data_IF_115580048509
#
_entry.id   IF_115580048509
#
_cell.length_a   1.000
_cell.length_b   1.000
_cell.length_c   1.000
_cell.angle_alpha   90.00
_cell.angle_beta   90.00
_cell.angle_gamma   90.00
#
_symmetry.space_group_name_H-M   'P 1'
#
loop_
_entity.id
_entity.type
_entity.pdbx_description
1 polymer ?
#
# COMPACT_ATOMS: atom_id res chain seq x y z
N UNK A 1 19.72 -35.49 -16.67
CA UNK A 1 19.96 -34.62 -18.09
C UNK A 1 18.41 -34.91 -18.70
N UNK A 2 17.66 -33.67 -18.69
CA UNK A 2 16.14 -33.58 -19.21
C UNK A 2 16.65 -32.52 -20.39
N UNK A 3 16.02 -32.93 -21.45
CA UNK A 3 16.16 -31.67 -22.55
C UNK A 3 14.51 -30.89 -22.31
N UNK A 4 14.53 -30.07 -22.13
CA UNK A 4 13.47 -28.52 -22.19
C UNK A 4 13.84 -28.40 -23.43
N UNK A 5 12.53 -28.93 -23.89
CA UNK A 5 12.06 -28.34 -25.50
C UNK A 5 11.31 -26.71 -25.38
N UNK A 6 12.15 -25.61 -26.10
CA UNK A 6 11.71 -24.23 -26.08
C UNK A 6 10.51 -24.41 -26.94
N UNK A 7 9.35 -24.42 -27.14
CA UNK A 7 8.09 -24.02 -28.22
C UNK A 7 7.85 -22.77 -27.62
N UNK A 8 8.13 -21.96 -28.08
CA UNK A 8 7.33 -20.54 -28.11
C UNK A 8 6.22 -20.52 -29.19
N UNK A 9 4.56 -20.12 -29.05
CA UNK A 9 4.08 -19.78 -30.22
C UNK A 9 4.60 -18.23 -30.53
N UNK A 10 5.20 -18.60 -31.89
CA UNK A 10 4.85 -17.05 -32.70
C UNK A 10 3.80 -17.11 -33.26
N UNK A 11 2.90 -16.06 -32.38
CA UNK A 11 1.58 -15.66 -32.90
C UNK A 11 1.70 -13.79 -33.07
N UNK A 12 2.22 -13.55 -34.53
CA UNK A 12 2.23 -12.48 -34.88
C UNK A 12 0.85 -11.68 -35.14
N UNK A 13 0.76 -10.37 -34.95
CA UNK A 13 0.47 -9.10 -35.77
C UNK A 13 0.39 -7.93 -34.90
N UNK A 14 0.97 -7.42 -34.47
CA UNK A 14 1.72 -6.43 -33.72
C UNK A 14 0.71 -5.14 -33.89
N UNK A 15 -0.36 -5.27 -33.08
CA UNK A 15 -0.71 -3.84 -32.52
C UNK A 15 0.12 -3.54 -31.31
N UNK A 16 1.09 -2.47 -31.66
CA UNK A 16 1.29 -1.20 -30.83
C UNK A 16 0.22 -1.04 -29.83
N UNK A 17 0.29 -1.90 -28.56
CA UNK A 17 -0.56 -1.27 -27.62
C UNK A 17 0.27 -0.12 -26.97
N UNK A 18 -0.39 1.37 -27.50
CA UNK A 18 -0.01 2.75 -26.48
C UNK A 18 -0.11 2.11 -25.28
N UNK A 19 1.41 1.71 -24.91
CA UNK A 19 1.69 1.77 -22.94
C UNK A 19 0.78 3.05 -22.96
N UNK A 20 -0.31 3.16 -22.27
CA UNK A 20 -0.38 4.45 -21.36
C UNK A 20 0.54 5.18 -20.38
N UNK A 21 0.75 6.66 -20.97
CA UNK A 21 2.61 6.86 -19.97
C UNK A 21 0.99 7.02 -18.75
N UNK A 22 1.52 7.39 -18.10
CA UNK A 22 1.10 7.50 -16.70
C UNK A 22 0.66 8.96 -16.67
N UNK A 23 -0.42 9.11 -16.53
CA UNK A 23 -1.60 10.63 -16.11
C UNK A 23 -2.21 10.69 -15.23
N UNK A 24 -1.60 11.75 -14.08
CA UNK A 24 -2.56 11.89 -13.10
C UNK A 24 -3.42 13.31 -13.26
N UNK A 25 -4.96 12.88 -13.67
CA UNK A 25 -5.71 13.91 -13.93
C UNK A 25 -6.53 14.36 -12.89
N UNK A 26 -6.06 15.57 -12.21
CA UNK A 26 -7.18 16.15 -11.18
C UNK A 26 -7.78 16.73 -11.50
N UNK A 27 -8.96 15.97 -11.22
CA UNK A 27 -10.75 16.28 -12.30
C UNK A 27 -11.06 17.84 -10.84
N UNK A 28 -11.14 17.62 -9.50
CA UNK A 28 -11.38 18.89 -8.51
C UNK A 28 -10.42 18.86 -7.71
N UNK A 29 -10.04 19.99 -7.10
CA UNK A 29 -9.52 20.35 -5.49
C UNK A 29 -10.74 20.95 -4.67
N UNK A 30 -9.86 20.76 -3.69
CA UNK A 30 -10.95 21.21 -3.13
C UNK A 30 -10.30 22.89 -1.80
N UNK A 31 -11.33 23.81 -1.71
CA UNK A 31 -11.26 24.83 -1.90
C UNK A 31 -10.70 25.50 -0.43
N UNK A 32 -10.95 24.67 0.51
CA UNK A 32 -10.68 24.73 1.91
C UNK A 32 -9.28 23.98 2.39
N UNK A 33 -8.90 23.21 1.31
CA UNK A 33 -7.70 22.05 1.65
C UNK A 33 -6.51 21.80 0.69
N UNK A 34 -5.81 20.92 0.79
CA UNK A 34 -5.18 20.58 -0.43
C UNK A 34 -5.45 19.20 -1.07
N UNK A 35 -6.36 18.79 -0.13
CA UNK A 35 -7.35 17.75 -0.54
C UNK A 35 -8.88 17.50 -2.25
N UNK A 36 -7.93 16.48 -2.64
CA UNK A 36 -8.45 16.58 -4.26
C UNK A 36 -8.65 15.30 -5.38
N UNK A 37 -9.77 15.57 -5.71
CA UNK A 37 -10.00 14.41 -6.22
C UNK A 37 -9.57 14.16 -8.14
N UNK A 38 -8.78 13.07 -7.94
CA UNK A 38 -8.03 12.62 -9.70
C UNK A 38 -8.25 11.23 -10.25
N UNK A 39 -7.76 11.04 -11.27
CA UNK A 39 -7.74 9.74 -11.89
C UNK A 39 -5.90 9.35 -11.81
N UNK A 40 -5.70 8.43 -11.58
CA UNK A 40 -4.67 7.90 -11.86
C UNK A 40 -4.92 6.33 -12.91
N UNK A 41 -3.95 6.77 -14.28
CA UNK A 41 -4.35 5.74 -15.26
C UNK A 41 -2.74 5.00 -15.20
N UNK A 42 -3.17 3.79 -15.15
CA UNK A 42 -2.63 2.85 -14.73
C UNK A 42 -2.45 1.61 -16.31
N UNK A 43 -1.46 0.91 -16.24
CA UNK A 43 -1.25 -0.45 -17.88
C UNK A 43 -2.56 -1.22 -17.21
N UNK A 44 -3.03 -1.69 -15.86
CA UNK A 44 -4.32 -2.63 -15.96
C UNK A 44 -5.32 -1.66 -15.33
N UNK A 45 -5.65 -0.65 -15.75
CA UNK A 45 -6.52 0.43 -15.21
C UNK A 45 -6.84 1.90 -14.70
N UNK A 46 -7.81 2.41 -14.66
CA UNK A 46 -7.84 3.69 -13.78
C UNK A 46 -8.28 3.54 -12.25
N UNK A 47 -7.28 4.80 -11.70
CA UNK A 47 -7.40 4.65 -9.97
C UNK A 47 -8.16 5.71 -9.59
N UNK A 48 -9.17 5.79 -8.87
CA UNK A 48 -9.71 7.37 -8.62
C UNK A 48 -9.34 7.63 -7.11
N UNK A 49 -8.47 8.40 -6.98
CA UNK A 49 -7.76 9.05 -5.95
C UNK A 49 -9.15 10.10 -5.21
N UNK A 50 -8.73 9.92 -3.90
CA UNK A 50 -7.93 9.71 -2.95
C UNK A 50 -8.34 7.94 -2.61
N UNK A 51 -7.53 6.60 -2.26
CA UNK A 51 -7.76 5.18 -2.69
C UNK A 51 -6.82 4.88 -1.32
N UNK A 52 -7.51 3.50 -1.18
CA UNK A 52 -7.26 3.15 -0.04
C UNK A 52 -6.09 1.68 -1.23
N UNK A 53 -5.19 0.75 -0.66
CA UNK A 53 -4.78 -0.18 -1.60
C UNK A 53 -4.34 -1.34 -0.98
N UNK A 54 -5.33 -1.85 -0.98
CA UNK A 54 -5.63 -3.31 -0.08
C UNK A 54 -4.50 -4.12 -0.24
N UNK A 55 -3.75 -5.12 1.00
CA UNK A 55 -2.50 -5.34 1.12
C UNK A 55 -2.71 -6.87 0.64
N UNK A 56 -1.85 -7.10 -0.18
CA UNK A 56 -1.89 -8.88 -0.61
C UNK A 56 -0.23 -8.98 -0.70
N UNK A 57 0.28 -9.30 0.62
CA UNK A 57 1.45 -9.59 1.01
C UNK A 57 2.46 -10.87 0.32
N UNK A 58 1.81 -11.89 -0.35
CA UNK A 58 2.18 -13.09 -1.09
C UNK A 58 1.37 -13.54 -2.11
N UNK A 59 1.22 -12.59 -2.67
CA UNK A 59 -0.13 -12.58 -3.79
C UNK A 59 -1.30 -12.98 -4.00
N UNK A 60 -1.74 -12.59 -2.60
CA UNK A 60 -3.04 -12.38 -1.93
C UNK A 60 -3.38 -11.45 -0.83
N UNK A 61 -4.23 -10.94 -0.83
CA UNK A 61 -5.34 -10.18 0.23
C UNK A 61 -5.91 -11.19 0.99
N UNK A 62 -5.41 -11.54 2.51
CA UNK A 62 -5.46 -12.54 3.92
C UNK A 62 -7.17 -12.45 3.34
N UNK A 63 -7.40 -14.01 3.12
CA UNK A 63 -8.43 -14.48 3.47
C UNK A 63 -9.90 -14.31 2.17
N UNK A 64 -9.27 -13.50 1.50
CA UNK A 64 -9.85 -12.82 0.08
C UNK A 64 -9.65 -13.55 -0.97
N UNK A 65 -10.26 -13.98 -1.87
CA UNK A 65 -10.02 -14.32 -3.51
C UNK A 65 -10.15 -13.06 -4.46
N UNK A 66 -9.79 -13.12 -5.65
CA UNK A 66 -10.04 -12.11 -6.07
C UNK A 66 -11.49 -11.44 -6.99
N UNK A 67 -12.44 -12.33 -6.89
CA UNK A 67 -13.81 -11.67 -6.96
C UNK A 67 -14.19 -10.93 -5.98
N UNK A 68 -14.22 -11.77 -4.42
CA UNK A 68 -14.47 -10.95 -3.59
C UNK A 68 -13.54 -9.28 -3.48
N UNK A 69 -12.50 -9.20 -4.22
CA UNK A 69 -11.76 -8.02 -4.01
C UNK A 69 -12.10 -6.97 -5.21
N UNK A 70 -13.03 -7.39 -6.26
CA UNK A 70 -14.62 -6.90 -6.93
C UNK A 70 -15.15 -6.71 -6.52
N UNK A 71 -16.17 -7.49 -5.98
CA UNK A 71 -17.07 -6.90 -5.03
C UNK A 71 -17.27 -6.04 -4.37
N UNK A 72 -15.60 -5.98 -3.42
CA UNK A 72 -15.04 -5.41 -2.57
C UNK A 72 -14.72 -3.43 -3.10
N UNK A 73 -14.81 -3.33 -4.50
CA UNK A 73 -14.11 -2.05 -5.10
C UNK A 73 -12.60 -1.89 -4.81
N UNK A 74 -12.15 -2.90 -4.58
CA UNK A 74 -10.41 -2.72 -4.37
C UNK A 74 -10.20 -2.36 -6.29
N UNK A 75 -9.48 -1.32 -5.66
CA UNK A 75 -8.87 -0.87 -7.44
C UNK A 75 -7.36 -1.08 -6.99
N UNK A 76 -6.60 -0.96 -6.25
CA UNK A 76 -5.47 -1.27 -6.22
C UNK A 76 -5.32 -2.81 -5.23
N UNK A 77 -4.22 -3.27 -5.62
CA UNK A 77 -3.53 -4.55 -4.56
C UNK A 77 -1.97 -3.92 -4.45
N UNK A 78 -1.65 -4.00 -3.43
CA UNK A 78 -0.45 -4.19 -2.80
C UNK A 78 0.60 -4.99 -2.99
N UNK A 79 1.25 -5.08 -2.84
CA UNK A 79 2.68 -6.58 -2.99
C UNK A 79 3.70 -6.25 -2.16
N UNK A 80 3.99 -7.36 -2.03
CA UNK A 80 5.79 -7.19 -1.09
C UNK A 80 6.41 -7.81 -1.71
N UNK A 81 7.83 -6.76 -2.35
CA UNK A 81 8.49 -7.36 -2.96
C UNK A 81 10.00 -8.43 -1.79
N UNK A 82 9.88 -8.28 -1.70
CA UNK A 82 10.47 -9.03 -0.05
C UNK A 82 9.90 -10.50 0.11
N UNK A 83 8.77 -9.99 0.72
CA UNK A 83 7.95 -11.78 0.45
C UNK A 83 7.91 -12.63 -0.50
N UNK A 84 7.47 -12.49 -1.86
CA UNK A 84 7.55 -12.61 -2.95
C UNK A 84 8.63 -13.11 -3.63
N UNK A 85 9.65 -12.42 -3.18
CA UNK A 85 11.00 -12.62 -3.48
C UNK A 85 11.82 -14.18 -2.70
N UNK A 86 11.19 -14.42 -1.21
CA UNK A 86 11.67 -15.40 -0.91
C UNK A 86 10.62 -16.62 -0.67
N UNK A 87 9.40 -16.73 -1.51
CA UNK A 87 8.78 -17.59 -1.60
C UNK A 87 7.13 -17.08 -2.55
N UNK A 88 7.02 -17.30 -3.72
CA UNK A 88 7.52 -18.66 -4.27
C UNK A 88 9.17 -18.35 -4.61
N UNK A 89 9.33 -16.91 -5.10
CA UNK A 89 10.67 -16.38 -5.93
C UNK A 89 10.25 -16.46 -7.19
N UNK A 90 11.40 -15.81 -7.60
CA UNK A 90 11.05 -14.87 -8.94
C UNK A 90 11.34 -16.23 -10.18
N UNK A 91 11.61 -16.75 -9.94
CA UNK A 91 11.60 -18.32 -11.41
C UNK A 91 9.97 -18.52 -11.55
N UNK A 92 9.20 -18.68 -9.86
CA UNK A 92 8.12 -19.36 -10.55
C UNK A 92 7.25 -18.34 -10.75
N UNK A 93 7.00 -16.65 -10.23
CA UNK A 93 6.79 -15.75 -10.76
C UNK A 93 6.89 -15.48 -11.84
N UNK A 94 7.99 -15.58 -12.73
CA UNK A 94 8.14 -15.69 -14.08
C UNK A 94 7.57 -16.62 -15.07
N UNK A 95 7.79 -17.64 -14.23
CA UNK A 95 6.74 -18.86 -15.54
C UNK A 95 5.54 -18.57 -15.21
N UNK A 96 4.76 -18.16 -14.54
CA UNK A 96 3.74 -17.97 -14.72
C UNK A 96 2.86 -16.28 -15.01
N UNK A 97 3.77 -15.64 -15.80
CA UNK A 97 3.63 -14.44 -16.73
C UNK A 97 3.87 -13.24 -15.78
N UNK A 98 4.04 -13.71 -14.58
CA UNK A 98 4.04 -12.30 -13.54
C UNK A 98 2.88 -12.28 -12.51
N UNK A 99 2.81 -11.31 -11.12
CA UNK A 99 1.82 -11.35 -10.18
C UNK A 99 0.48 -11.20 -11.06
N UNK A 100 0.28 -10.53 -11.82
CA UNK A 100 -1.34 -10.39 -12.10
C UNK A 100 -1.53 -11.68 -12.98
N UNK A 101 -0.86 -12.57 -13.39
CA UNK A 101 -1.07 -14.13 -14.05
C UNK A 101 -1.17 -14.98 -13.06
N UNK A 102 -0.01 -14.90 -12.04
CA UNK A 102 -0.27 -15.58 -10.92
C UNK A 102 -1.40 -15.82 -10.00
N UNK A 103 -1.49 -14.65 -9.76
CA UNK A 103 -2.96 -14.48 -8.75
C UNK A 103 -4.14 -14.32 -9.39
N UNK A 104 -4.45 -14.45 -10.35
CA UNK A 104 -6.04 -13.89 -11.02
C UNK A 104 -6.15 -12.51 -10.92
N UNK A 105 -5.51 -11.31 -11.07
CA UNK A 105 -5.56 -10.11 -10.87
C UNK A 105 -5.46 -9.07 -11.94
N UNK A 106 -6.59 -9.04 -12.46
CA UNK A 106 -7.10 -8.02 -13.16
C UNK A 106 -6.85 -6.41 -13.01
N UNK A 107 -6.75 -5.79 -11.94
CA UNK A 107 -6.47 -4.43 -11.67
C UNK A 107 -5.31 -4.11 -11.46
N UNK A 108 -4.89 -2.98 -10.83
CA UNK A 108 -3.87 -2.49 -10.91
C UNK A 108 -3.02 -3.11 -9.44
N UNK A 109 -1.22 -3.22 -10.05
CA UNK A 109 -0.50 -3.51 -8.67
C UNK A 109 0.48 -2.59 -8.38
N UNK A 110 0.67 -1.76 -6.88
CA UNK A 110 1.71 -1.56 -6.54
C UNK A 110 2.09 -2.73 -5.84
N UNK A 111 4.04 -2.55 -6.12
CA UNK A 111 4.97 -3.70 -5.37
C UNK A 111 5.47 -2.52 -4.47
N UNK A 112 6.18 -2.63 -3.32
CA UNK A 112 6.76 -2.35 -2.57
C UNK A 112 8.61 -2.47 -2.62
N UNK A 113 9.08 -2.11 -1.92
CA UNK A 113 10.67 -2.41 -2.42
C UNK A 113 11.35 -3.32 -1.73
N UNK A 114 10.58 -3.75 -0.84
CA UNK A 114 11.55 -4.80 -0.13
C UNK A 114 12.13 -4.32 1.54
N UNK A 115 12.55 -3.08 0.97
CA UNK A 115 13.21 -1.95 2.18
C UNK A 115 12.99 -2.26 3.59
N UNK A 116 11.60 -1.57 3.85
CA UNK A 116 10.57 -1.82 5.02
C UNK A 116 11.28 -3.11 5.90
N UNK A 117 10.38 -4.49 4.93
CA UNK A 117 10.48 -5.54 5.79
C UNK A 117 11.78 -6.33 6.19
N UNK A 118 12.77 -5.80 5.13
CA UNK A 118 14.61 -6.35 5.65
C UNK A 118 14.72 -5.45 6.92
N UNK A 119 14.47 -3.94 7.05
CA UNK A 119 14.26 -3.24 8.14
C UNK A 119 13.47 -4.32 9.12
N UNK A 120 12.13 -4.13 9.27
CA UNK A 120 11.77 -5.17 10.35
C UNK A 120 11.50 -6.30 10.50
N UNK A 121 11.72 -7.28 9.63
CA UNK A 121 11.33 -8.99 9.92
C UNK A 121 13.65 -9.52 9.65
N UNK A 122 14.51 -8.90 9.31
CA UNK A 122 15.57 -9.61 9.27
C UNK A 122 16.15 -9.54 10.95
N UNK A 123 16.80 -10.85 11.36
CA UNK A 123 17.59 -10.34 12.54
C UNK A 123 18.88 -10.30 12.46
N UNK A 124 19.30 -10.72 11.25
CA UNK A 124 20.93 -10.17 11.23
C UNK A 124 20.73 -9.70 9.83
N UNK A 125 21.22 -8.20 9.62
CA UNK A 125 21.34 -7.56 8.45
C UNK A 125 22.41 -6.40 8.18
N UNK A 126 23.47 -6.34 7.28
CA UNK A 126 24.57 -5.37 7.35
C UNK A 126 23.99 -4.57 6.32
N UNK A 127 23.89 -3.18 6.59
CA UNK A 127 23.52 -2.23 5.19
C UNK A 127 25.14 -2.11 4.30
N UNK A 128 25.32 -1.71 3.30
CA UNK A 128 26.16 -1.50 2.39
C UNK A 128 25.73 0.19 1.67
N UNK A 129 26.87 0.32 0.86
CA UNK A 129 26.51 1.25 -0.24
C UNK A 129 25.47 0.46 -1.65
N UNK A 130 25.88 -0.69 -1.67
CA UNK A 130 25.22 -1.14 -2.85
C UNK A 130 24.11 -1.69 -2.26
N UNK A 131 23.63 -2.03 -0.70
CA UNK A 131 22.60 -2.63 -0.35
C UNK A 131 22.32 -2.84 0.87
N UNK A 132 21.55 -4.20 1.40
CA UNK A 132 21.80 -4.91 2.09
C UNK A 132 21.83 -6.50 2.34
N UNK A 133 22.68 -7.14 3.32
CA UNK A 133 22.91 -8.36 3.03
C UNK A 133 21.96 -9.26 4.41
N UNK A 134 21.52 -9.95 4.58
CA UNK A 134 20.35 -10.35 5.41
C UNK A 134 20.09 -11.92 5.14
N UNK A 135 19.36 -12.50 6.59
CA UNK A 135 19.10 -13.93 6.36
C UNK A 135 17.60 -13.58 6.25
N UNK A 136 17.08 -14.55 5.71
CA UNK A 136 15.79 -14.92 5.76
C UNK A 136 14.60 -15.82 6.64
N UNK A 137 14.17 -14.80 7.16
CA UNK A 137 12.79 -15.09 8.54
C UNK A 137 12.47 -16.89 8.24
N UNK A 138 12.24 -17.17 7.28
CA UNK A 138 11.73 -18.62 6.46
C UNK A 138 12.84 -20.09 6.95
N UNK A 139 13.92 -19.60 6.23
CA UNK A 139 14.97 -20.75 6.22
C UNK A 139 15.99 -20.35 6.49
N UNK A 140 16.73 -19.22 7.23
CA UNK A 140 18.11 -18.39 7.70
C UNK A 140 18.73 -18.37 6.31
N UNK A 141 18.59 -19.00 4.84
CA UNK A 141 19.39 -18.21 3.76
C UNK A 141 19.81 -16.74 3.57
N UNK A 142 20.98 -16.82 3.60
CA UNK A 142 21.25 -15.54 3.59
C UNK A 142 21.21 -14.90 1.92
N UNK A 143 20.58 -13.69 1.71
CA UNK A 143 20.20 -13.14 0.55
C UNK A 143 20.92 -11.47 0.78
N UNK A 144 20.84 -10.91 -0.88
CA UNK A 144 21.26 -9.44 -0.61
C UNK A 144 19.66 -8.48 -1.57
N UNK A 145 19.98 -7.62 -1.27
CA UNK A 145 18.89 -6.81 -1.78
C UNK A 145 19.16 -5.48 -1.73
N UNK A 146 19.28 -5.13 -2.99
CA UNK A 146 19.70 -3.64 -2.82
C UNK A 146 18.61 -2.85 -3.76
N UNK A 147 18.78 -1.32 -4.82
CA UNK A 147 18.31 -1.21 -5.56
C UNK A 147 18.08 -1.86 -7.01
N UNK A 148 19.53 -2.58 -7.31
CA UNK A 148 19.22 -3.38 -9.01
C UNK A 148 18.22 -4.69 -8.59
N UNK A 149 18.56 -5.25 -7.57
CA UNK A 149 17.39 -6.44 -6.96
C UNK A 149 16.16 -6.26 -6.83
N UNK A 150 15.84 -5.55 -6.00
CA UNK A 150 14.50 -4.67 -5.92
C UNK A 150 13.98 -4.47 -7.29
N UNK A 151 14.48 -3.65 -8.22
CA UNK A 151 13.66 -3.16 -9.35
C UNK A 151 13.96 -4.33 -10.69
N UNK A 152 14.86 -5.24 -10.34
CA UNK A 152 14.57 -6.80 -11.14
C UNK A 152 13.25 -7.70 -10.31
N UNK A 153 13.17 -7.83 -9.12
CA UNK A 153 12.42 -8.52 -8.82
C UNK A 153 10.92 -7.96 -9.57
N UNK A 154 10.84 -6.38 -8.79
CA UNK A 154 9.55 -5.78 -9.62
C UNK A 154 9.34 -6.13 -10.69
N UNK A 155 9.99 -5.91 -11.56
CA UNK A 155 10.14 -6.36 -13.51
C UNK A 155 9.41 -7.64 -13.58
N UNK A 156 10.28 -8.27 -12.90
CA UNK A 156 9.40 -9.93 -12.89
C UNK A 156 8.28 -10.08 -12.33
N UNK A 157 7.68 -9.29 -11.29
CA UNK A 157 5.96 -9.30 -10.73
C UNK A 157 5.52 -8.57 -11.75
N UNK A 158 5.75 -6.98 -12.49
CA UNK A 158 5.07 -7.12 -13.58
C UNK A 158 3.97 -5.89 -13.39
N UNK A 159 4.23 -5.64 -12.01
CA UNK A 159 3.25 -4.48 -11.18
C UNK A 159 3.29 -3.19 -12.12
N UNK A 160 2.20 -2.39 -11.67
CA UNK A 160 1.82 -1.37 -12.66
C UNK A 160 2.78 -0.10 -11.30
N UNK A 161 2.76 -0.37 -10.63
CA UNK A 161 3.81 0.82 -9.91
C UNK A 161 4.77 0.18 -8.74
N UNK A 162 5.98 0.42 -9.03
CA UNK A 162 7.20 -0.29 -8.33
C UNK A 162 7.45 0.88 -7.55
N UNK A 163 8.29 0.39 -6.31
CA UNK A 163 8.40 1.48 -5.25
C UNK A 163 10.55 1.63 -5.49
N UNK A 164 10.98 2.60 -5.23
CA UNK A 164 12.32 2.56 -5.08
C UNK A 164 13.00 2.06 -3.77
N UNK A 165 14.26 1.69 -4.05
CA UNK A 165 14.99 0.86 -2.65
C UNK A 165 15.18 2.06 -1.86
N UNK A 166 15.09 1.70 -0.42
CA UNK A 166 15.37 3.23 0.55
C UNK A 166 15.51 2.39 2.16
N UNK A 167 16.24 2.83 2.70
CA UNK A 167 16.33 2.57 3.71
C UNK A 167 15.19 3.71 5.37
N UNK A 168 14.66 2.43 5.58
CA UNK A 168 13.68 3.18 6.70
C UNK A 168 14.34 2.73 7.85
N UNK A 169 14.02 4.10 8.61
CA UNK A 169 15.02 4.81 10.06
C UNK A 169 13.86 3.86 10.60
N UNK A 170 14.29 3.65 11.97
CA UNK A 170 13.61 3.46 13.11
C UNK A 170 13.21 4.68 14.18
N UNK A 171 12.22 4.68 15.06
CA UNK A 171 11.52 5.60 15.80
C UNK A 171 11.87 5.39 17.09
N UNK A 172 13.08 6.04 18.03
CA UNK A 172 13.33 7.23 17.65
C UNK A 172 14.94 7.30 16.48
N UNK A 173 15.18 8.03 16.12
CA UNK A 173 16.22 8.03 15.43
C UNK A 173 16.96 9.21 15.51
N UNK A 174 18.41 9.38 16.03
CA UNK A 174 19.40 10.80 15.95
C UNK A 174 19.15 11.31 14.63
N UNK A 175 19.98 12.75 14.57
CA UNK A 175 19.80 13.81 13.01
C UNK A 175 20.79 13.12 12.40
N UNK A 176 22.48 12.68 13.37
CA UNK A 176 23.26 12.25 12.01
C UNK A 176 22.69 11.52 11.26
N UNK A 177 22.50 10.54 12.16
CA UNK A 177 22.22 9.17 11.52
C UNK A 177 21.04 8.75 10.67
N UNK A 178 19.91 10.04 10.55
CA UNK A 178 19.10 10.75 9.50
C UNK A 178 19.35 10.98 8.05
N UNK A 179 20.66 11.67 8.55
CA UNK A 179 21.11 12.81 7.29
C UNK A 179 21.99 11.45 6.50
N UNK A 180 22.71 10.72 7.02
CA UNK A 180 23.01 9.43 6.24
C UNK A 180 22.27 8.78 5.51
N UNK A 181 21.40 8.25 6.23
CA UNK A 181 20.24 7.62 5.53
C UNK A 181 19.41 8.08 4.30
N UNK A 182 19.24 9.48 4.57
CA UNK A 182 18.73 10.22 3.44
C UNK A 182 19.11 10.25 2.09
N UNK A 183 20.81 10.19 2.74
CA UNK A 183 21.67 10.65 1.48
C UNK A 183 22.15 9.35 0.69
N UNK A 184 21.91 7.91 1.42
CA UNK A 184 21.92 6.75 0.76
C UNK A 184 20.79 6.50 0.02
N UNK A 185 19.45 6.78 0.88
CA UNK A 185 18.45 6.48 0.59
C UNK A 185 18.03 7.60 -1.64
N UNK A 186 18.65 8.37 -1.45
CA UNK A 186 18.94 9.53 -2.71
C UNK A 186 19.51 8.55 -3.40
N UNK A 187 20.77 8.69 -3.22
CA UNK A 187 21.65 7.39 -4.25
C UNK A 187 21.21 5.91 -4.80
N UNK A 188 20.34 5.40 -3.93
CA UNK A 188 19.40 4.21 -4.26
C UNK A 188 18.46 4.52 -4.93
N UNK A 189 17.57 5.62 -4.80
CA UNK A 189 16.65 6.11 -5.59
C UNK A 189 17.20 6.02 -7.31
N UNK A 190 18.22 6.89 -7.11
CA UNK A 190 18.84 6.91 -8.55
C UNK A 190 19.17 5.77 -9.41
N UNK A 191 19.60 4.84 -8.59
CA UNK A 191 20.32 3.25 -9.08
C UNK A 191 18.63 2.69 -9.19
N UNK A 192 17.73 3.28 -8.46
CA UNK A 192 16.59 2.35 -9.05
C UNK A 192 16.42 2.49 -10.27
N UNK A 193 15.79 4.02 -10.52
CA UNK A 193 15.40 4.59 -11.20
C UNK A 193 16.63 4.03 -13.19
N UNK A 194 17.29 3.61 -13.03
CA UNK A 194 18.39 3.67 -14.10
C UNK A 194 18.17 2.23 -13.99
N UNK A 195 17.60 1.21 -13.08
CA UNK A 195 17.67 -0.38 -13.48
C UNK A 195 16.11 -0.49 -14.84
N UNK A 196 16.43 -1.66 -15.68
CA UNK A 196 15.50 -1.65 -16.54
C UNK A 196 13.70 -2.15 -16.21
N UNK A 197 12.81 -1.24 -16.58
CA UNK A 197 11.30 -1.82 -15.65
C UNK A 197 10.61 -2.41 -16.45
N UNK A 198 9.89 -3.35 -16.44
CA UNK A 198 8.54 -4.04 -17.06
C UNK A 198 7.90 -2.37 -17.92
N UNK A 199 7.14 -3.60 -19.30
CA UNK A 199 6.67 -2.35 -19.76
C UNK A 199 5.18 -1.52 -19.60
N UNK A 200 5.44 -0.09 -19.66
CA UNK A 200 4.24 0.63 -18.86
C UNK A 200 4.47 0.05 -17.28
N UNK A 201 5.74 -0.26 -16.70
CA UNK A 201 5.79 -0.18 -14.86
C UNK A 201 6.19 1.33 -14.71
N UNK A 202 5.35 2.19 -13.65
CA UNK A 202 5.93 3.08 -13.20
C UNK A 202 6.62 3.10 -11.91
N UNK A 203 7.58 4.11 -12.07
CA UNK A 203 8.43 4.20 -10.47
C UNK A 203 7.95 5.37 -10.18
N UNK A 204 8.12 4.97 -8.60
CA UNK A 204 7.98 6.09 -7.31
C UNK A 204 9.09 6.20 -6.37
N UNK A 205 9.38 7.09 -6.37
CA UNK A 205 10.52 8.25 -5.36
C UNK A 205 9.63 7.80 -3.58
N UNK A 206 10.80 7.48 -2.70
CA UNK A 206 10.35 7.38 -1.30
C UNK A 206 10.87 8.33 -0.43
N UNK A 207 10.49 9.36 -0.19
CA UNK A 207 11.17 10.65 0.76
C UNK A 207 11.33 9.89 2.08
N UNK A 208 12.60 10.19 2.68
CA UNK A 208 12.55 9.59 3.85
C UNK A 208 13.17 10.95 4.68
N UNK A 209 13.64 11.33 6.17
CA UNK A 209 13.61 11.89 6.83
C UNK A 209 13.72 12.42 8.28
N UNK A 210 13.25 10.94 8.76
CA UNK A 210 12.47 10.96 10.18
C UNK A 210 11.70 11.96 11.00
N UNK A 211 12.25 12.46 11.54
CA UNK A 211 10.54 13.63 12.08
C UNK A 211 11.71 15.04 11.82
N UNK A 212 12.54 15.12 10.99
CA UNK A 212 13.51 16.08 10.85
C UNK A 212 12.97 17.05 9.38
N UNK A 213 12.33 18.20 9.73
CA UNK A 213 11.51 18.76 8.41
C UNK A 213 12.43 19.13 7.40
N UNK A 214 13.95 19.95 7.12
CA UNK A 214 14.44 20.18 6.55
C UNK A 214 15.40 19.29 6.30
N UNK A 215 15.49 17.84 6.43
CA UNK A 215 16.13 16.61 5.61
C UNK A 215 14.86 15.92 5.24
N UNK A 216 13.58 16.36 5.16
CA UNK A 216 12.89 15.47 4.60
C UNK A 216 12.82 16.69 3.65
N UNK A 217 12.29 17.83 3.53
CA UNK A 217 12.83 18.67 2.50
C UNK A 217 13.91 18.75 1.14
N UNK A 218 15.13 18.31 2.14
CA UNK A 218 15.92 18.55 1.36
C UNK A 218 15.86 16.67 0.20
N UNK A 219 15.60 15.54 0.58
CA UNK A 219 14.95 14.35 -0.06
C UNK A 219 14.47 14.66 -0.83
N UNK A 220 12.85 15.53 -0.57
CA UNK A 220 11.76 15.45 -1.14
C UNK A 220 12.26 16.63 -2.78
N UNK A 221 13.11 17.74 -2.16
CA UNK A 221 13.86 18.12 -3.87
C UNK A 221 14.53 17.59 -4.32
N UNK A 222 15.56 17.04 -3.65
CA UNK A 222 16.38 15.54 -4.54
C UNK A 222 15.56 14.58 -5.28
N UNK A 223 14.70 14.13 -4.66
CA UNK A 223 13.97 12.99 -5.82
C UNK A 223 12.85 13.41 -6.73
N UNK A 224 12.67 14.39 -6.64
CA UNK A 224 12.21 15.63 -7.41
C UNK A 224 13.05 16.06 -8.69
N UNK A 225 14.20 16.39 -8.64
CA UNK A 225 15.42 16.20 -9.49
C UNK A 225 15.87 15.03 -10.59
N UNK A 226 15.57 14.16 -9.41
CA UNK A 226 16.08 12.80 -10.65
C UNK A 226 14.56 12.51 -11.17
N UNK A 227 13.00 12.79 -10.58
CA UNK A 227 12.61 12.52 -11.56
C UNK A 227 11.32 11.40 -11.91
N UNK A 228 10.68 11.06 -10.62
CA UNK A 228 9.59 10.32 -10.20
C UNK A 228 8.06 10.30 -11.19
N UNK A 229 7.65 8.75 -11.41
CA UNK A 229 5.74 9.31 -11.98
C UNK A 229 5.34 9.41 -10.64
N UNK A 230 5.81 9.00 -9.27
CA UNK A 230 5.10 9.85 -8.35
C UNK A 230 5.95 9.91 -7.20
N UNK A 231 5.42 9.80 -5.93
CA UNK A 231 5.96 10.04 -4.51
C UNK A 231 5.26 9.69 -3.48
N UNK A 232 6.05 8.97 -2.57
CA UNK A 232 5.70 8.39 -1.17
C UNK A 232 6.47 9.33 -0.16
N UNK A 233 5.80 9.26 0.97
CA UNK A 233 6.14 9.66 2.21
C UNK A 233 6.42 8.50 2.72
N UNK A 234 7.48 7.72 3.26
CA UNK A 234 8.20 6.65 3.49
C UNK A 234 8.74 7.09 5.79
N UNK A 235 8.98 6.42 6.28
CA UNK A 235 9.58 6.78 7.52
C UNK A 235 8.73 7.38 8.31
N UNK A 236 7.27 6.45 8.23
CA UNK A 236 5.94 7.30 8.70
C UNK A 236 4.95 5.61 9.58
N UNK A 237 4.46 6.09 10.45
CA UNK A 237 4.03 4.23 10.74
C UNK A 237 4.70 3.66 11.41
N UNK A 238 5.64 3.99 11.84
CA UNK A 238 7.18 3.07 12.55
C UNK A 238 7.23 2.92 13.80
N UNK A 239 6.26 3.48 14.51
CA UNK A 239 5.90 3.98 16.64
C UNK A 239 6.06 5.16 16.21
N UNK A 240 6.14 6.18 15.78
CA UNK A 240 5.96 7.93 16.26
C UNK A 240 4.70 7.96 16.43
N UNK A 241 4.60 8.75 17.41
CA UNK A 241 3.35 9.65 17.77
C UNK A 241 2.82 10.60 17.04
N UNK A 242 1.54 10.22 16.82
CA UNK A 242 0.69 10.81 15.00
C UNK A 242 0.81 12.39 14.66
N UNK A 243 1.90 13.09 15.72
CA UNK A 243 1.91 14.51 15.93
C UNK A 243 3.17 14.53 14.54
N UNK A 244 4.64 13.47 14.90
CA UNK A 244 5.37 13.66 13.83
C UNK A 244 4.77 13.04 12.76
N UNK A 245 4.09 12.37 12.25
CA UNK A 245 3.49 11.51 11.33
C UNK A 245 3.04 12.62 10.28
N UNK A 246 1.63 13.47 10.85
CA UNK A 246 1.35 14.90 10.11
C UNK A 246 2.83 15.79 9.97
N UNK A 247 3.70 15.89 10.62
CA UNK A 247 5.07 16.85 10.71
C UNK A 247 5.98 16.80 9.34
N UNK A 248 5.91 15.16 9.17
CA UNK A 248 6.27 14.42 8.26
C UNK A 248 5.45 14.32 6.55
N UNK A 249 4.60 14.37 6.96
CA UNK A 249 3.54 14.96 5.68
C UNK A 249 3.97 16.40 5.43
N UNK A 250 3.45 17.03 6.19
CA UNK A 250 3.99 18.67 5.94
C UNK A 250 5.30 19.43 5.61
N UNK A 251 6.32 18.53 5.67
CA UNK A 251 7.40 18.67 5.59
C UNK A 251 8.18 18.23 4.50
N UNK A 252 6.86 17.50 3.66
CA UNK A 252 6.97 16.74 2.68
C UNK A 252 6.59 17.33 1.09
N UNK A 253 5.36 17.02 1.62
CA UNK A 253 4.19 17.09 0.36
C UNK A 253 4.52 18.51 -0.22
N UNK A 254 4.73 19.92 0.18
CA UNK A 254 4.85 21.53 -0.34
C UNK A 254 5.95 20.92 -1.43
N UNK A 255 6.50 20.06 -1.29
CA UNK A 255 8.23 20.35 -2.38
C UNK A 255 7.41 18.80 -3.45
N UNK A 256 6.71 18.22 -3.25
CA UNK A 256 6.41 17.18 -4.21
C UNK A 256 5.40 17.74 -6.15
N UNK A 257 5.57 17.55 -6.58
CA UNK A 257 4.94 18.13 -8.03
C UNK A 257 3.81 17.72 -7.94
N UNK A 258 2.74 18.65 -8.34
CA UNK A 258 0.84 18.94 -7.91
C UNK A 258 0.20 17.81 -8.93
N UNK A 259 1.20 17.53 -9.94
CA UNK A 259 0.99 17.01 -11.42
C UNK A 259 0.63 15.23 -11.17
N UNK A 260 1.31 15.02 -9.84
CA UNK A 260 2.08 13.40 -9.29
C UNK A 260 1.31 13.08 -8.57
N UNK A 261 1.20 11.61 -8.66
CA UNK A 261 0.16 11.37 -7.33
C UNK A 261 1.44 11.21 -5.67
N UNK A 262 0.83 11.23 -4.57
CA UNK A 262 1.01 10.88 -3.65
C UNK A 262 0.54 9.69 -2.46
N UNK A 263 1.75 9.53 -2.04
CA UNK A 263 1.39 8.25 -1.36
C UNK A 263 2.06 8.33 0.30
N UNK A 264 1.17 7.85 0.88
CA UNK A 264 1.51 8.17 2.74
C UNK A 264 1.69 6.48 2.76
N UNK A 265 3.13 5.98 3.10
CA UNK A 265 2.81 4.46 3.36
C UNK A 265 2.24 4.27 4.67
N UNK A 266 1.71 2.61 4.84
CA UNK A 266 1.42 2.17 6.26
C UNK A 266 0.73 2.71 6.62
N UNK A 267 -0.50 3.51 6.32
CA UNK A 267 -1.82 4.18 7.36
C UNK A 267 -2.68 3.85 6.51
N UNK A 268 -3.37 3.05 7.83
CA UNK A 268 -4.90 2.68 7.40
C UNK A 268 -5.59 2.83 8.66
N UNK A 269 -5.84 4.06 9.19
CA UNK A 269 -6.81 4.67 10.49
C UNK A 269 -7.64 5.46 10.00
N UNK A 270 -9.35 5.24 9.98
CA UNK A 270 -9.45 6.79 8.68
C UNK A 270 -9.40 7.77 9.15
N UNK A 271 -9.41 8.12 10.55
CA UNK A 271 -9.43 9.90 11.30
C UNK A 271 -7.91 10.26 10.22
N UNK A 272 -6.89 9.89 10.34
CA UNK A 272 -5.42 9.30 9.83
C UNK A 272 -5.60 10.11 8.66
N UNK A 273 -6.37 8.92 7.73
CA UNK A 273 -6.16 9.46 6.33
C UNK A 273 -6.78 10.59 5.79
N UNK A 274 -8.23 10.92 6.44
CA UNK A 274 -8.60 12.19 6.31
C UNK A 274 -7.60 13.31 6.33
N UNK A 275 -6.91 13.45 7.12
CA UNK A 275 -5.83 14.41 7.39
C UNK A 275 -5.03 14.80 6.74
N UNK A 276 -4.60 13.14 6.01
CA UNK A 276 -3.37 13.16 5.30
C UNK A 276 -4.08 13.76 3.46
N UNK A 277 -5.52 13.05 3.64
CA UNK A 277 -6.01 13.54 2.45
C UNK A 277 -6.19 15.16 2.46
N UNK A 278 -6.54 15.94 3.57
CA UNK A 278 -6.29 17.35 3.56
C UNK A 278 -5.37 17.94 3.39
N UNK A 279 -4.04 17.48 3.76
CA UNK A 279 -2.66 17.73 3.42
C UNK A 279 -1.79 16.83 1.76
N UNK A 280 -3.22 16.91 1.48
CA UNK A 280 -2.79 16.62 -0.34
C UNK A 280 -2.25 14.97 -0.77
N UNK A 281 -2.58 14.28 0.37
CA UNK A 281 -2.48 12.94 -0.11
C UNK A 281 -3.05 12.45 -0.87
N UNK A 282 -3.01 10.84 -1.83
CA UNK A 282 -3.70 10.80 -2.94
C UNK A 282 -4.11 9.06 -2.80
N UNK A 283 -2.98 8.04 -1.95
CA UNK A 283 -2.89 6.59 -1.54
C UNK A 283 -2.34 6.37 -0.44
N UNK A 284 -2.93 5.30 -0.18
CA UNK A 284 -2.75 5.00 1.08
C UNK A 284 -2.52 3.55 1.25
N UNK A 285 -1.81 2.67 2.32
CA UNK A 285 -2.06 1.21 2.60
C UNK A 285 -1.64 0.61 3.70
N UNK A 286 -2.25 -0.02 4.25
CA UNK A 286 -1.72 -0.61 5.78
C UNK A 286 -2.78 -2.25 6.03
N UNK A 287 -1.74 -3.45 6.24
CA UNK A 287 -2.12 -4.17 6.52
C UNK A 287 -3.61 -4.49 7.65
N UNK A 288 -3.98 -3.39 8.21
CA UNK A 288 -4.44 -3.61 9.62
C UNK A 288 -6.12 -4.07 9.33
N UNK A 289 -6.73 -3.75 8.26
CA UNK A 289 -8.38 -4.10 7.66
C UNK A 289 -7.96 -5.79 8.27
N UNK A 290 -7.09 -6.35 7.24
CA UNK A 290 -6.47 -7.63 7.52
C UNK A 290 -6.41 -8.55 8.47
N UNK A 291 -5.43 -7.59 9.03
CA UNK A 291 -4.32 -8.35 10.36
C UNK A 291 -5.43 -8.46 11.47
N UNK A 292 -6.21 -7.07 12.00
CA UNK A 292 -7.11 -7.34 12.85
C UNK A 292 -8.75 -7.87 12.76
N UNK A 293 -9.42 -8.41 11.55
CA UNK A 293 -10.18 -8.98 11.35
C UNK A 293 -9.63 -10.78 11.79
N UNK A 294 -8.76 -10.79 11.56
CA UNK A 294 -8.13 -12.03 11.56
C UNK A 294 -8.16 -11.99 13.34
N UNK A 295 -7.71 -11.10 14.29
CA UNK A 295 -7.62 -11.57 15.52
C UNK A 295 -9.33 -10.87 16.59
N UNK A 296 -9.84 -11.25 15.14
CA UNK A 296 -12.05 -10.42 15.59
C UNK A 296 -12.17 -9.17 15.99
N UNK A 297 -11.72 -8.51 15.42
CA UNK A 297 -11.76 -6.73 15.32
C UNK A 297 -12.32 -6.08 13.82
N UNK A 298 -13.66 -5.85 14.12
CA UNK A 298 -13.91 -5.09 13.20
C UNK A 298 -13.88 -3.48 13.06
N UNK A 299 -13.63 -3.18 11.73
CA UNK A 299 -13.53 -1.60 11.67
C UNK A 299 -15.09 -1.01 11.28
N UNK A 300 -15.35 -0.15 12.46
CA UNK A 300 -16.78 0.27 12.04
C UNK A 300 -16.60 2.14 11.85
N UNK A 301 -17.45 2.85 11.29
CA UNK A 301 -17.59 4.54 11.29
C UNK A 301 -17.60 5.20 12.65
N UNK A 302 -18.44 4.11 13.54
CA UNK A 302 -18.12 5.16 14.87
C UNK A 302 -17.13 4.09 16.22
N UNK A 303 -15.83 3.91 15.23
CA UNK A 303 -14.58 3.04 15.79
C UNK A 303 -14.45 1.35 15.51
N UNK A 304 -13.79 1.06 16.08
CA UNK A 304 -13.37 -0.70 16.23
C UNK A 304 -14.17 -1.41 17.36
N UNK A 305 -14.60 -2.66 16.93
CA UNK A 305 -15.35 -3.31 17.80
C UNK A 305 -14.71 -4.57 17.73
N UNK A 306 -14.89 -4.90 19.11
CA UNK A 306 -13.89 -6.70 19.44
C UNK A 306 -15.13 -7.47 19.36
N UNK A 307 -15.43 -8.22 17.99
CA UNK A 307 -16.37 -9.20 17.52
C UNK A 307 -16.84 -10.22 19.39
N UNK A 308 -15.22 -10.85 19.43
CA UNK A 308 -15.17 -11.93 20.13
C UNK A 308 -16.00 -11.44 21.84
N UNK A 309 -16.24 -10.10 22.17
CA UNK A 309 -16.74 -9.70 22.86
C UNK A 309 -18.34 -10.51 23.97
N UNK A 310 -17.86 -10.42 24.89
CA UNK A 310 -19.25 -11.71 25.59
C UNK A 310 -20.25 -10.78 25.18
N UNK A 311 -20.73 -9.58 25.02
CA UNK A 311 -21.85 -8.82 24.94
C UNK A 311 -22.57 -8.98 23.52
N UNK A 312 -21.96 -9.48 22.41
CA UNK A 312 -22.18 -10.29 21.38
C UNK A 312 -22.70 -11.79 21.19
N UNK A 313 -23.22 -12.13 22.37
CA UNK A 313 -23.66 -14.10 22.25
C UNK A 313 -24.79 -13.87 21.54
N UNK A 314 -25.61 -12.69 22.27
CA UNK A 314 -27.41 -13.12 21.64
C UNK A 314 -27.59 -11.89 20.71
N UNK A 315 -26.78 -11.60 20.14
CA UNK A 315 -26.63 -9.83 19.12
C UNK A 315 -27.04 -10.65 17.74
N UNK A 316 -28.05 -10.16 17.36
CA UNK A 316 -28.45 -10.89 16.24
C UNK A 316 -28.58 -10.00 14.96
N UNK A 317 -27.64 -8.94 15.73
CA UNK A 317 -27.66 -7.07 14.47
C UNK A 317 -26.51 -8.15 13.55
N UNK A 318 -26.17 -6.65 12.23
CA UNK A 318 -25.08 -7.30 11.68
C UNK A 318 -23.86 -6.32 12.63
N UNK A 319 -22.29 -6.52 11.85
CA UNK A 319 -21.27 -5.89 12.18
C UNK A 319 -22.00 -4.73 12.51
N UNK A 320 -22.20 -3.94 11.21
CA UNK A 320 -22.25 -2.62 11.30
C UNK A 320 -24.11 -2.81 10.58
N UNK A 321 -24.41 -1.82 11.30
CA UNK A 321 -25.66 -1.48 10.70
C UNK A 321 -26.08 -0.24 9.10
N UNK A 322 -26.37 -0.99 8.49
CA UNK A 322 -26.73 -0.25 7.05
C UNK A 322 -25.52 -0.33 6.02
N UNK A 323 -24.79 -1.42 6.60
CA UNK A 323 -23.68 -1.71 6.20
C UNK A 323 -23.76 -2.59 4.69
N UNK A 324 -23.50 -2.40 3.30
CA UNK A 324 -24.19 -3.43 2.64
C UNK A 324 -23.31 -4.37 1.90
N UNK A 325 -21.87 -4.74 3.16
CA UNK A 325 -21.09 -6.04 2.85
C UNK A 325 -21.95 -7.17 2.50
N UNK A 326 -21.34 -8.65 2.23
CA UNK A 326 -21.74 -9.49 2.50
C UNK A 326 -21.87 -9.94 3.76
N UNK A 327 -20.83 -9.54 4.45
CA UNK A 327 -20.72 -9.92 5.44
C UNK A 327 -22.07 -9.19 6.69
N UNK A 328 -22.26 -8.29 6.77
CA UNK A 328 -23.17 -7.56 7.44
C UNK A 328 -24.54 -8.53 6.89
N UNK A 329 -24.63 -8.51 5.43
CA UNK A 329 -26.05 -8.58 5.08
C UNK A 329 -26.56 -10.03 5.16
N UNK A 330 -25.87 -10.42 5.83
CA UNK A 330 -25.92 -12.10 5.42
C UNK A 330 -25.74 -12.65 7.19
N UNK A 331 -25.02 -12.39 8.20
CA UNK A 331 -24.63 -12.80 9.70
C UNK A 331 -24.86 -12.04 10.48
N UNK A 332 -25.34 -12.66 11.45
CA UNK A 332 -25.49 -11.78 12.84
C UNK A 332 -23.67 -11.76 13.51
N UNK A 333 -23.85 -10.94 14.64
CA UNK A 333 -22.60 -10.32 15.53
C UNK A 333 -22.51 -11.74 16.49
N UNK A 334 -23.56 -12.14 16.77
CA UNK A 334 -23.49 -13.58 17.82
C UNK A 334 -22.74 -14.46 16.66
N UNK A 335 -23.43 -14.96 15.18
CA UNK A 335 -23.23 -16.38 14.76
C UNK A 335 -21.24 -15.88 14.54
N UNK A 336 -20.94 -14.88 14.16
CA UNK A 336 -19.46 -14.50 13.75
C UNK A 336 -19.01 -14.73 15.05
N UNK A 337 -19.41 -14.21 16.27
CA UNK A 337 -18.83 -14.31 17.55
C UNK A 337 -18.54 -15.67 17.62
N UNK A 338 -19.59 -16.85 17.41
CA UNK A 338 -19.53 -18.48 17.60
C UNK A 338 -18.27 -18.71 16.59
N UNK A 339 -18.29 -17.96 15.72
CA UNK A 339 -17.34 -19.11 14.66
C UNK A 339 -15.67 -18.68 15.28
N UNK A 340 -15.50 -17.47 15.57
CA UNK A 340 -14.71 -17.18 15.98
C UNK A 340 -14.03 -17.98 17.37
N UNK A 341 -15.04 -18.62 18.96
CA UNK A 341 -15.21 -19.00 19.60
C UNK A 341 -14.54 -20.99 19.02
N UNK A 342 -14.88 -21.15 17.91
CA UNK A 342 -14.65 -22.47 17.65
C UNK A 342 -13.65 -22.30 16.78
N UNK A 343 -12.91 -21.44 16.50
CA UNK A 343 -11.71 -21.31 15.41
C UNK A 343 -12.01 -21.43 14.17
N UNK A 344 -12.83 -21.68 14.00
CA UNK A 344 -13.65 -21.39 12.12
C UNK A 344 -13.01 -20.50 11.44
N UNK A 345 -12.55 -20.87 10.19
CA UNK A 345 -11.57 -20.37 8.99
C UNK A 345 -12.81 -19.18 8.66
N UNK A 346 -14.14 -19.59 8.37
CA UNK A 346 -14.90 -18.75 8.27
C UNK A 346 -15.36 -16.92 8.68
N UNK A 347 -14.73 -17.43 10.25
CA UNK A 347 -14.99 -16.03 11.30
C UNK A 347 -13.76 -14.96 10.44
N UNK A 348 -12.80 -15.18 10.08
CA UNK A 348 -11.40 -14.74 9.86
C UNK A 348 -11.95 -13.88 8.28
N UNK A 349 -12.78 -14.79 7.14
CA UNK A 349 -12.97 -14.32 5.88
C UNK A 349 -13.98 -12.94 6.37
N UNK A 350 -15.27 -13.34 6.97
CA UNK A 350 -16.35 -12.44 7.34
C UNK A 350 -16.12 -11.60 7.30
N UNK A 351 -15.06 -11.18 8.47
CA UNK A 351 -14.72 -10.13 9.03
C UNK A 351 -13.91 -9.16 8.46
N UNK A 352 -12.70 -10.06 7.57
CA UNK A 352 -12.43 -9.77 6.11
C UNK A 352 -12.79 -8.98 5.18
N UNK A 353 -13.64 -9.68 5.07
CA UNK A 353 -14.76 -9.00 3.44
C UNK A 353 -15.51 -7.42 4.33
N UNK A 354 -15.84 -7.48 5.89
CA UNK A 354 -16.27 -6.37 6.15
C UNK A 354 -15.17 -5.17 6.16
N UNK A 355 -14.41 -5.61 6.76
CA UNK A 355 -13.12 -4.57 7.16
C UNK A 355 -12.45 -3.77 5.82
N UNK A 356 -12.41 -4.25 5.01
CA UNK A 356 -11.68 -4.29 3.44
C UNK A 356 -12.84 -3.59 2.92
N UNK A 357 -14.14 -3.92 3.03
CA UNK A 357 -15.54 -2.46 2.50
C UNK A 357 -15.10 -1.43 3.39
N UNK A 358 -15.74 -2.01 4.59
CA UNK A 358 -15.44 -0.37 4.83
C UNK A 358 -14.07 0.60 4.77
N UNK A 359 -13.25 0.51 4.45
CA UNK A 359 -12.07 1.11 3.88
C UNK A 359 -12.15 1.65 2.21
N UNK A 360 -12.59 0.52 2.07
CA UNK A 360 -12.72 0.57 0.55
C UNK A 360 -13.89 1.78 0.20
N UNK A 361 -15.50 1.59 1.03
CA UNK A 361 -16.35 2.31 0.57
C UNK A 361 -16.11 3.92 1.94
N UNK A 362 -15.15 3.69 2.88
CA UNK A 362 -14.62 5.31 3.38
C UNK A 362 -13.71 5.88 2.31
N UNK A 363 -12.77 5.50 1.33
CA UNK A 363 -12.39 6.47 0.43
C UNK A 363 -13.37 6.52 -0.50
N UNK A 364 -14.53 6.24 -1.11
CA UNK A 364 -15.63 6.73 -2.05
C UNK A 364 -16.39 7.82 -1.60
N UNK A 365 -16.62 7.90 0.06
CA UNK A 365 -17.22 8.92 0.08
C UNK A 365 -16.19 9.85 0.28
N UNK A 366 -15.33 9.62 1.20
CA UNK A 366 -14.07 10.78 0.62
C UNK A 366 -14.15 11.16 -0.29
N UNK A 367 -14.02 10.81 -1.74
CA UNK A 367 -13.73 11.48 -3.07
C UNK A 367 -14.88 11.77 -3.19
N UNK A 368 -16.28 11.35 -3.08
CA UNK A 368 -17.77 11.48 -2.88
C UNK A 368 -17.87 13.67 -2.43
N UNK A 369 -17.66 13.31 -1.50
CA UNK A 369 -17.28 14.75 -0.05
C UNK A 369 -16.29 15.68 -1.25
N UNK A 370 -15.11 15.48 -1.36
CA UNK A 370 -14.82 16.40 -2.49
C UNK A 370 -14.87 16.80 -3.68
N UNK A 371 -16.11 15.52 -4.45
CA UNK A 371 -16.79 15.87 -5.54
C UNK A 371 -17.89 17.20 -5.05
N UNK A 372 -18.52 16.88 -3.98
CA UNK A 372 -19.44 18.03 -3.96
C UNK A 372 -19.34 19.06 -3.19
N UNK A 373 -17.65 19.53 -3.17
CA UNK A 373 -17.68 20.38 -2.21
C UNK A 373 -17.83 20.33 -0.64
N UNK A 374 -18.08 19.43 0.07
CA UNK A 374 -18.37 19.15 1.62
C UNK A 374 -17.10 18.15 2.30
N UNK A 375 -16.17 18.41 1.71
CA UNK A 375 -14.79 17.91 2.53
C UNK A 375 -14.27 18.19 3.76
N UNK A 376 -14.54 19.87 4.14
CA UNK A 376 -14.57 20.65 5.38
C UNK A 376 -15.97 19.57 6.24
N UNK A 377 -16.83 19.53 5.46
CA UNK A 377 -17.58 18.99 6.80
C UNK A 377 -17.38 17.43 6.99
N UNK A 378 -16.98 16.70 5.62
CA UNK A 378 -16.43 15.35 6.44
C UNK A 378 -15.76 15.47 7.21
N UNK A 379 -14.60 15.94 6.96
CA UNK A 379 -13.24 16.14 7.80
C UNK A 379 -13.53 16.31 9.35
N UNK A 380 -14.56 17.52 9.46
CA UNK A 380 -15.24 17.61 10.82
C UNK A 380 -15.67 16.35 11.68
N UNK A 381 -16.66 15.95 11.64
CA UNK A 381 -17.21 13.97 11.72
C UNK A 381 -15.95 13.15 11.98
N UNK A 382 -15.04 13.41 11.76
CA UNK A 382 -13.84 12.40 11.74
C UNK A 382 -13.08 13.36 12.95
N UNK A 383 -13.50 14.67 13.25
CA UNK A 383 -12.23 15.01 14.46
C UNK A 383 -13.24 14.65 15.71
N UNK A 384 -14.32 14.88 15.49
CA UNK A 384 -15.50 15.20 16.59
C UNK A 384 -15.49 13.49 17.07
N UNK A 385 -15.30 12.71 16.42
CA UNK A 385 -15.19 11.40 17.08
C UNK A 385 -13.98 10.52 17.77
N UNK A 386 -13.28 11.65 18.36
CA UNK A 386 -12.26 11.32 18.70
C UNK A 386 -11.94 12.05 20.53
N UNK A 387 -12.81 12.30 21.21
CA UNK A 387 -13.37 12.22 22.15
C UNK A 387 -14.06 11.04 23.12
#
# INVERSE_FOLDING_TARGET
MVRIIHNFPKNGTGNLVKYATMNLEVIKEDSSSSARLARLTTTHGVVETPVFMDVGTLGTVKALEPRDLKELKTQVVLGNTYHLLLRPGPEIIAAAGGLHSFMRWDGPILTDSGGFQVFSLAKRRTFTEEGCRFNSHIDGHEFFLGPKESMRMQKILGSDIAMVFDECLPFPCERDRAELSVERSIRWARRSKEEPHAPGQQVFGIVQGGVYDDIRRHCAESLVEIGFDGYAVGGVSVGEPERYMYQAVDASVPFLPKDKPRYVMGLGVMRQMVECVARGIDMFDCVIPTRIARHGTAITRKGNIAIKAAKWAFDQGPVEEGCPCYCCQNFSRSYIRHLFACGEILALRLLTIHNVWALNSFMADMRKAIAEDRFAQFRAEFQSSAS
#
